data_IF_862935675615
#
_entry.id   IF_862935675615
#
_cell.length_a   1.000
_cell.length_b   1.000
_cell.length_c   1.000
_cell.angle_alpha   90.00
_cell.angle_beta   90.00
_cell.angle_gamma   90.00
#
_symmetry.space_group_name_H-M   'P 1'
#
loop_
_entity.id
_entity.type
_entity.pdbx_description
1 polymer ?
#
# COMPACT_ATOMS: atom_id res chain seq x y z
N UNK A 1 17.40 -4.65 12.75
CA UNK A 1 17.21 -3.54 12.86
C UNK A 1 18.26 -2.49 13.01
N UNK A 2 17.94 -1.56 12.45
CA UNK A 2 19.37 -0.45 12.30
C UNK A 2 19.55 0.26 13.64
N UNK A 3 20.48 0.49 14.00
CA UNK A 3 20.43 1.26 15.80
C UNK A 3 20.01 2.78 15.20
N UNK A 4 19.25 3.41 16.56
CA UNK A 4 18.96 4.74 16.57
C UNK A 4 20.69 5.51 16.42
N UNK A 5 21.64 5.05 16.98
CA UNK A 5 22.64 5.87 16.76
C UNK A 5 22.99 5.78 15.56
N UNK A 6 22.58 5.18 14.74
CA UNK A 6 23.27 5.82 13.16
C UNK A 6 21.98 6.25 12.32
N UNK A 7 21.01 7.40 12.66
CA UNK A 7 20.21 8.08 12.38
C UNK A 7 20.07 7.74 10.54
N UNK A 8 20.83 7.59 9.75
CA UNK A 8 21.14 8.01 8.79
C UNK A 8 20.55 6.85 8.11
N UNK A 9 21.16 5.34 8.45
CA UNK A 9 20.58 3.86 8.68
C UNK A 9 19.59 4.08 8.63
N UNK A 10 18.85 4.11 9.75
CA UNK A 10 17.69 4.10 10.54
C UNK A 10 16.65 4.70 9.43
N UNK A 11 16.69 6.02 9.05
CA UNK A 11 16.48 6.10 8.03
C UNK A 11 15.84 5.88 6.77
N UNK A 12 17.14 5.29 6.19
CA UNK A 12 17.81 4.46 4.74
C UNK A 12 16.54 3.20 4.71
N UNK A 13 16.24 2.63 6.15
CA UNK A 13 15.89 1.09 6.02
C UNK A 13 14.02 1.28 6.27
N UNK A 14 13.86 3.16 7.36
CA UNK A 14 12.15 3.36 7.35
C UNK A 14 11.67 3.29 5.68
N UNK A 15 12.59 4.15 5.09
CA UNK A 15 12.27 4.41 3.53
C UNK A 15 12.02 2.76 2.67
N UNK A 16 12.87 2.21 2.95
CA UNK A 16 12.72 1.03 2.35
C UNK A 16 11.82 0.22 2.61
N UNK A 17 11.29 0.32 4.12
CA UNK A 17 10.28 -0.69 4.73
C UNK A 17 9.07 -0.22 3.87
N UNK A 18 8.74 1.18 4.01
CA UNK A 18 7.67 2.13 3.26
C UNK A 18 7.43 1.85 1.56
N UNK A 19 8.38 1.65 1.29
CA UNK A 19 8.31 1.63 -0.19
C UNK A 19 8.31 -0.13 -0.74
N UNK A 20 8.54 -1.26 0.40
CA UNK A 20 7.91 -2.38 0.51
C UNK A 20 6.25 -2.32 0.79
N UNK A 21 5.94 -2.15 2.05
CA UNK A 21 4.89 -1.70 2.57
C UNK A 21 3.61 -1.38 1.52
N UNK A 22 4.05 -0.07 0.29
CA UNK A 22 3.23 0.41 -0.68
C UNK A 22 2.90 -0.47 -1.78
N UNK A 23 4.16 -1.49 -1.90
CA UNK A 23 3.83 -2.64 -3.04
C UNK A 23 2.99 -3.75 -2.82
N UNK A 24 3.57 -4.09 -1.62
CA UNK A 24 2.30 -5.14 -0.83
C UNK A 24 1.06 -4.56 -0.82
N UNK A 25 1.23 -3.35 -0.41
CA UNK A 25 -0.22 -2.19 -0.31
C UNK A 25 -1.55 -3.10 -1.67
N UNK A 26 -0.63 -2.10 -3.29
CA UNK A 26 -0.70 -2.06 -4.35
C UNK A 26 -1.60 -3.39 -4.61
N UNK A 27 -0.95 -4.97 -4.23
CA UNK A 27 -1.03 -6.15 -4.80
C UNK A 27 -2.34 -7.06 -4.07
N UNK A 28 -2.12 -6.52 -2.80
CA UNK A 28 -3.31 -7.01 -2.06
C UNK A 28 -4.33 -6.12 -2.41
N UNK A 29 -4.11 -4.93 -2.69
CA UNK A 29 -5.85 -4.10 -3.39
C UNK A 29 -5.94 -5.32 -4.43
N UNK A 30 -5.22 -5.33 -5.56
CA UNK A 30 -5.70 -5.75 -6.85
C UNK A 30 -5.80 -7.23 -6.75
N UNK A 31 -5.54 -7.72 -5.68
CA UNK A 31 -5.86 -9.28 -5.51
C UNK A 31 -7.42 -9.28 -4.89
N UNK A 32 -8.06 -8.15 -3.90
CA UNK A 32 -9.06 -7.56 -3.48
C UNK A 32 -10.43 -7.64 -4.39
N UNK A 33 -9.55 -6.60 -4.98
CA UNK A 33 -10.40 -6.01 -6.51
C UNK A 33 -10.89 -7.79 -7.50
N UNK A 34 -9.75 -8.27 -7.77
CA UNK A 34 -10.16 -9.61 -8.16
C UNK A 34 -10.41 -10.43 -8.22
N UNK A 35 -10.93 -10.68 -6.53
CA UNK A 35 -12.12 -11.08 -5.68
C UNK A 35 -13.36 -10.75 -5.19
N UNK A 36 -13.58 -9.51 -5.98
CA UNK A 36 -14.90 -9.12 -6.20
C UNK A 36 -15.23 -7.77 -5.02
N UNK A 37 -14.07 -7.89 -3.83
CA UNK A 37 -14.49 -7.04 -2.64
C UNK A 37 -14.53 -5.73 -3.46
N UNK A 38 -15.97 -4.79 -2.36
CA UNK A 38 -16.08 -3.24 -2.73
C UNK A 38 -14.66 -2.75 -2.27
N UNK A 39 -14.92 -1.89 -3.07
CA UNK A 39 -14.08 -0.35 -2.54
C UNK A 39 -13.88 0.12 -0.87
N UNK A 40 -15.40 -0.07 -0.26
CA UNK A 40 -16.07 0.24 0.59
C UNK A 40 -14.73 -0.79 1.62
N UNK A 41 -15.29 -2.21 1.73
CA UNK A 41 -14.33 -3.63 2.34
C UNK A 41 -12.85 -3.41 2.36
N UNK A 42 -11.89 -2.79 1.26
CA UNK A 42 -10.64 -2.75 1.11
C UNK A 42 -10.48 -1.24 1.91
N UNK A 43 -11.26 -0.12 1.65
CA UNK A 43 -11.32 1.27 2.95
C UNK A 43 -10.93 0.72 4.56
N UNK A 44 -11.91 -0.41 4.82
CA UNK A 44 -12.13 -0.21 6.01
C UNK A 44 -11.18 -1.88 6.49
N UNK A 45 -10.33 -2.20 5.59
CA UNK A 45 -9.69 -2.99 6.11
C UNK A 45 -7.94 -2.52 6.06
N UNK A 46 -7.65 -1.15 5.20
CA UNK A 46 -6.58 -0.56 5.11
C UNK A 46 -6.75 0.32 6.26
N UNK A 47 -7.68 1.02 7.16
CA UNK A 47 -8.62 1.70 8.04
C UNK A 47 -7.86 2.95 8.12
N UNK A 48 -8.30 3.15 6.56
CA UNK A 48 -8.67 4.65 5.48
C UNK A 48 -10.39 4.69 5.25
N UNK A 49 -10.54 5.93 4.41
CA UNK A 49 -11.56 6.53 4.35
C UNK A 49 -11.31 6.15 2.42
N UNK A 50 -12.90 5.53 2.23
CA UNK A 50 -13.17 4.89 0.86
C UNK A 50 -12.53 6.08 -0.22
N UNK A 51 -12.46 7.32 -0.08
CA UNK A 51 -12.34 8.48 -1.20
C UNK A 51 -10.76 8.22 -0.80
N UNK A 52 -9.50 8.41 -0.55
CA UNK A 52 -8.69 7.93 0.22
C UNK A 52 -8.32 6.88 -0.48
N UNK A 53 -8.65 5.80 -0.45
CA UNK A 53 -8.82 4.29 -1.29
C UNK A 53 -8.61 4.78 -2.83
N UNK A 54 -9.98 5.05 -3.52
CA UNK A 54 -9.95 5.39 -4.53
C UNK A 54 -9.50 6.31 -5.08
N UNK A 55 -9.02 7.56 -4.49
CA UNK A 55 -7.66 8.47 -4.91
C UNK A 55 -6.34 8.15 -5.12
N UNK A 56 -5.40 6.97 -3.95
CA UNK A 56 -4.49 6.69 -4.07
C UNK A 56 -4.59 5.27 -4.81
N UNK A 57 -5.55 4.85 -5.05
CA UNK A 57 -5.26 3.10 -5.79
C UNK A 57 -5.52 3.01 -7.11
N UNK A 58 -7.17 3.45 -7.41
CA UNK A 58 -7.86 3.10 -8.22
C UNK A 58 -7.01 3.74 -9.97
N UNK A 59 -5.92 4.98 -9.98
CA UNK A 59 -4.56 4.48 -11.25
C UNK A 59 -3.41 3.34 -10.99
N UNK A 60 -3.76 2.28 -10.01
CA UNK A 60 -2.77 1.50 -9.89
C UNK A 60 -3.55 0.33 -10.39
N UNK A 61 -4.65 0.00 -10.24
CA UNK A 61 -5.18 -1.34 -10.34
C UNK A 61 -5.41 -1.67 -12.05
N UNK A 62 -5.25 -0.53 -13.13
CA UNK A 62 -5.06 -1.01 -14.28
C UNK A 62 -4.02 -1.13 -14.95
N UNK A 63 -2.85 -1.04 -14.42
CA UNK A 63 -1.66 -1.38 -15.06
C UNK A 63 -1.47 -2.72 -15.00
N UNK A 64 -1.64 -3.28 -14.47
CA UNK A 64 -1.43 -4.92 -13.91
C UNK A 64 -1.87 -5.80 -14.62
N UNK A 65 -2.52 -5.97 -15.78
CA UNK A 65 -3.43 -6.35 -16.40
C UNK A 65 -2.89 -6.29 -18.47
N UNK A 66 -1.60 -5.62 -18.14
CA UNK A 66 -0.95 -5.70 -19.67
C UNK A 66 0.72 -6.46 -19.42
#
# INVERSE_FOLDING_TARGET
>A
MPSPDDPAEALAAVVALRRYADALERKAVNAAVKQGWSWSDIAQALGVSKQAAHKRLAGSVTDDDS
#
